data_IF_656719381416
#
_entry.id   IF_656719381416
#
_cell.length_a   1.000
_cell.length_b   1.000
_cell.length_c   1.000
_cell.angle_alpha   90.00
_cell.angle_beta   90.00
_cell.angle_gamma   90.00
#
_symmetry.space_group_name_H-M   'P 1'
#
loop_
_entity.id
_entity.type
_entity.pdbx_description
1 polymer ?
#
# COMPACT_ATOMS: atom_id res chain seq x y z
N UNK A 1 -6.35 -9.50 -1.35
CA UNK A 1 -6.79 -10.44 -2.61
C UNK A 1 -8.29 -10.80 -2.43
N UNK A 2 -8.61 -11.60 -3.08
CA UNK A 2 -8.92 -13.18 -3.28
C UNK A 2 -9.20 -14.03 -3.54
N UNK A 3 -7.57 -14.49 -2.79
CA UNK A 3 -7.15 -15.59 -3.21
C UNK A 3 -7.52 -16.61 -1.85
N UNK A 4 -8.14 -17.84 -2.35
CA UNK A 4 -8.35 -18.86 -1.47
C UNK A 4 -7.28 -19.83 -1.00
N UNK A 5 -6.99 -19.64 0.06
CA UNK A 5 -5.44 -20.10 0.45
C UNK A 5 -5.70 -21.77 1.00
N UNK A 6 -7.04 -21.76 1.35
CA UNK A 6 -7.31 -23.14 1.94
C UNK A 6 -7.30 -24.40 0.28
N UNK A 7 -7.35 -24.18 -0.77
CA UNK A 7 -6.94 -24.75 -1.75
C UNK A 7 -5.69 -25.77 -1.95
N UNK A 8 -6.00 -26.49 -2.80
CA UNK A 8 -5.06 -27.69 -2.71
C UNK A 8 -4.07 -27.16 -3.68
N UNK A 9 -4.20 -26.80 -4.74
CA UNK A 9 -3.19 -26.07 -5.96
C UNK A 9 -3.44 -24.59 -6.40
N UNK A 10 -1.96 -24.46 -6.36
CA UNK A 10 -2.06 -23.01 -6.84
C UNK A 10 -2.85 -21.74 -7.70
N UNK A 11 -3.29 -23.24 -8.66
CA UNK A 11 -4.20 -22.69 -9.49
C UNK A 11 -5.83 -22.11 -8.86
N UNK A 12 -5.93 -23.27 -8.27
CA UNK A 12 -7.57 -23.43 -7.89
C UNK A 12 -7.36 -22.19 -6.47
N UNK A 13 -6.39 -21.47 -5.63
CA UNK A 13 -5.72 -20.77 -4.89
C UNK A 13 -6.27 -19.38 -5.75
N UNK A 14 -6.05 -19.42 -6.68
CA UNK A 14 -5.88 -18.19 -7.58
C UNK A 14 -7.27 -17.60 -8.38
N UNK A 15 -8.15 -19.19 -8.72
CA UNK A 15 -9.04 -18.71 -9.80
C UNK A 15 -9.92 -17.85 -9.72
N UNK A 16 -10.03 -17.21 -8.66
CA UNK A 16 -11.42 -16.28 -8.38
C UNK A 16 -10.63 -14.74 -8.57
N UNK A 17 -9.48 -14.98 -7.83
CA UNK A 17 -8.10 -14.03 -8.37
C UNK A 17 -8.15 -13.05 -9.56
N UNK A 18 -7.73 -14.59 -10.37
CA UNK A 18 -7.64 -14.36 -11.94
C UNK A 18 -9.06 -13.65 -12.45
N UNK A 19 -10.08 -14.58 -12.52
CA UNK A 19 -11.45 -14.54 -12.78
C UNK A 19 -11.90 -12.58 -12.76
N UNK A 20 -12.05 -12.11 -11.29
CA UNK A 20 -12.31 -10.86 -11.17
C UNK A 20 -11.08 -10.21 -11.70
N UNK A 21 -9.92 -10.28 -11.40
CA UNK A 21 -8.69 -9.07 -12.20
C UNK A 21 -8.80 -9.31 -13.63
N UNK A 22 -9.29 -10.31 -14.36
CA UNK A 22 -9.73 -10.19 -16.01
C UNK A 22 -11.07 -9.59 -15.78
N UNK A 23 -11.97 -9.54 -15.59
CA UNK A 23 -12.97 -8.91 -15.52
C UNK A 23 -13.23 -7.47 -15.42
N UNK A 24 -12.37 -6.72 -14.62
CA UNK A 24 -11.90 -5.90 -13.77
C UNK A 24 -11.26 -5.15 -15.02
N UNK A 25 -9.91 -6.02 -15.67
CA UNK A 25 -9.28 -5.39 -16.97
C UNK A 25 -10.18 -5.47 -17.87
N UNK A 26 -11.32 -5.47 -18.22
CA UNK A 26 -12.12 -5.52 -19.14
C UNK A 26 -12.63 -4.65 -19.31
N UNK A 27 -13.51 -5.05 -18.37
CA UNK A 27 -14.40 -3.42 -18.24
C UNK A 27 -13.29 -2.16 -18.34
N UNK A 28 -12.09 -1.94 -17.79
CA UNK A 28 -11.51 -0.76 -17.47
C UNK A 28 -10.97 -0.35 -18.78
N UNK A 29 -10.31 -1.31 -19.73
CA UNK A 29 -10.38 -1.26 -21.24
C UNK A 29 -11.58 -0.97 -21.97
N UNK A 30 -13.03 -1.38 -21.59
CA UNK A 30 -13.98 -0.58 -22.84
C UNK A 30 -14.21 0.48 -22.32
N UNK A 31 -14.18 1.36 -21.03
CA UNK A 31 -14.61 2.65 -20.81
C UNK A 31 -12.96 3.59 -20.74
N UNK A 32 -12.13 3.11 -21.20
CA UNK A 32 -10.60 3.59 -21.03
C UNK A 32 -11.05 4.66 -22.32
N UNK A 33 -10.50 5.70 -21.87
CA UNK A 33 -10.98 7.32 -22.85
C UNK A 33 -9.53 7.36 -23.78
N UNK A 34 -9.72 7.43 -25.06
CA UNK A 34 -9.05 7.55 -26.39
C UNK A 34 -7.92 8.73 -25.99
N UNK A 35 -6.75 8.15 -26.19
CA UNK A 35 -5.20 8.89 -25.77
C UNK A 35 -4.71 8.81 -24.10
N UNK A 36 -5.51 8.17 -23.72
CA UNK A 36 -5.56 7.66 -22.19
C UNK A 36 -5.14 6.56 -22.15
N UNK A 37 -3.92 5.80 -21.48
CA UNK A 37 -3.62 4.25 -20.70
C UNK A 37 -3.93 4.19 -19.52
N UNK A 38 -4.73 3.93 -18.87
CA UNK A 38 -5.06 3.22 -17.47
C UNK A 38 -4.09 2.33 -16.81
N UNK A 39 -3.05 2.59 -15.76
CA UNK A 39 -2.30 1.42 -15.69
C UNK A 39 -3.04 0.63 -14.78
N UNK A 40 -3.22 -0.38 -14.98
CA UNK A 40 -4.29 -1.61 -13.94
C UNK A 40 -3.46 -2.31 -13.50
N UNK A 41 -3.13 -2.44 -11.90
CA UNK A 41 -2.27 -2.81 -11.07
C UNK A 41 -2.82 -4.51 -10.55
N UNK A 42 -2.89 -5.67 -10.69
CA UNK A 42 -3.00 -7.16 -10.28
C UNK A 42 -2.56 -7.77 -8.69
N UNK A 43 -3.00 -8.04 -7.80
CA UNK A 43 -2.21 -7.80 -6.38
C UNK A 43 -2.51 -9.87 -6.25
N UNK A 44 -1.48 -10.92 -5.79
CA UNK A 44 -0.89 -11.97 -5.19
C UNK A 44 -0.70 -11.90 -3.89
N UNK A 45 -0.60 -13.21 -3.51
CA UNK A 45 -0.74 -13.53 -2.12
C UNK A 45 -1.65 -13.09 -0.94
N UNK A 46 -1.79 -12.84 0.42
CA UNK A 46 -2.65 -12.15 1.54
C UNK A 46 -1.80 -11.72 2.49
N UNK A 47 -1.96 -10.23 2.53
CA UNK A 47 -1.31 -9.27 3.33
C UNK A 47 -1.64 -9.87 4.79
N UNK A 48 -0.31 -10.27 5.90
CA UNK A 48 -0.17 -10.84 6.86
C UNK A 48 -0.28 -12.38 7.64
N UNK A 49 -0.48 -13.38 6.33
CA UNK A 49 -0.14 -14.31 5.82
C UNK A 49 1.11 -15.24 5.45
N UNK A 50 1.27 -15.84 4.55
CA UNK A 50 2.97 -16.48 3.74
C UNK A 50 3.11 -15.16 2.99
N UNK A 51 4.42 -15.28 2.69
CA UNK A 51 5.20 -14.54 1.36
C UNK A 51 4.90 -15.30 0.61
N UNK A 52 4.31 -14.13 -0.82
CA UNK A 52 4.15 -14.61 -2.15
C UNK A 52 5.59 -15.44 -2.78
N UNK A 53 5.00 -15.85 -3.73
CA UNK A 53 6.28 -16.90 -4.40
C UNK A 53 6.28 -16.71 -6.04
N UNK A 54 7.14 -16.68 -7.24
CA UNK A 54 7.06 -16.72 -8.12
C UNK A 54 6.51 -17.96 -8.84
N UNK A 55 6.05 -19.12 -7.76
CA UNK A 55 4.77 -20.54 -8.40
C UNK A 55 3.28 -19.38 -8.36
N UNK A 56 3.13 -18.56 -7.46
CA UNK A 56 1.99 -18.13 -7.11
C UNK A 56 2.12 -17.20 -8.11
N UNK A 57 2.56 -16.19 -8.44
CA UNK A 57 2.85 -15.17 -9.73
C UNK A 57 2.04 -15.59 -11.02
N UNK A 58 2.96 -17.41 -11.23
CA UNK A 58 3.08 -17.56 -12.51
C UNK A 58 1.57 -18.78 -12.79
N UNK A 59 0.78 -18.92 -11.93
CA UNK A 59 -0.60 -19.34 -11.26
C UNK A 59 -1.52 -18.73 -11.86
N UNK A 60 -1.07 -17.02 -10.90
CA UNK A 60 -2.09 -16.23 -11.11
C UNK A 60 -2.02 -15.75 -12.88
N UNK A 61 -1.10 -15.33 -13.46
CA UNK A 61 -0.80 -15.10 -14.40
C UNK A 61 -1.12 -16.10 -15.70
N UNK A 62 -1.13 -17.30 -15.37
CA UNK A 62 -1.67 -18.18 -15.90
C UNK A 62 -3.60 -18.04 -16.83
N UNK A 63 -3.97 -18.23 -15.29
CA UNK A 63 -5.06 -18.30 -15.48
C UNK A 63 -6.04 -16.72 -16.17
N UNK A 64 -5.28 -15.64 -15.60
CA UNK A 64 -5.62 -14.01 -15.93
C UNK A 64 -5.10 -14.08 -17.38
N UNK A 65 -4.42 -14.33 -17.99
CA UNK A 65 -3.87 -14.54 -19.31
C UNK A 65 -5.19 -15.35 -20.13
N UNK A 66 -4.94 -16.60 -19.83
CA UNK A 66 -6.66 -17.20 -20.45
C UNK A 66 -7.45 -16.60 -20.55
N UNK A 67 -8.44 -16.10 -19.68
CA UNK A 67 -9.41 -15.39 -19.39
C UNK A 67 -9.84 -13.60 -19.94
N UNK A 68 -8.40 -13.18 -19.99
CA UNK A 68 -8.84 -11.99 -20.79
C UNK A 68 -8.50 -11.67 -21.99
N UNK A 69 -8.08 -13.03 -22.94
CA UNK A 69 -8.24 -12.73 -24.06
C UNK A 69 -6.76 -12.47 -25.02
N UNK A 70 -6.26 -12.19 -26.51
CA UNK A 70 -5.23 -12.01 -26.85
C UNK A 70 -4.98 -10.87 -26.91
N UNK A 71 -6.32 -9.78 -27.41
CA UNK A 71 -5.87 -8.33 -27.45
C UNK A 71 -6.06 -7.77 -26.44
N UNK A 72 -6.25 -7.79 -25.57
CA UNK A 72 -6.32 -6.50 -24.08
C UNK A 72 -5.21 -6.14 -23.48
N UNK A 73 -5.21 -5.24 -23.82
CA UNK A 73 -3.71 -4.76 -23.06
C UNK A 73 -4.00 -4.81 -21.44
N UNK A 74 -3.04 -5.86 -21.13
CA UNK A 74 -3.43 -6.28 -19.87
C UNK A 74 -2.71 -5.24 -18.53
N UNK A 75 -2.39 -6.12 -17.30
CA UNK A 75 -1.78 -5.76 -16.16
C UNK A 75 -0.36 -4.93 -15.73
N UNK A 76 0.21 -3.80 -15.83
CA UNK A 76 1.40 -3.20 -15.77
C UNK A 76 2.21 -3.62 -15.08
N UNK A 77 1.67 -3.95 -13.72
CA UNK A 77 2.45 -4.14 -12.13
C UNK A 77 1.80 -4.89 -11.07
N UNK A 78 2.31 -5.97 -10.35
CA UNK A 78 1.96 -6.48 -9.63
C UNK A 78 1.87 -6.39 -7.79
N UNK A 79 1.10 -6.40 -7.28
CA UNK A 79 1.31 -6.41 -5.95
C UNK A 79 1.63 -7.53 -4.83
N UNK A 80 2.63 -7.56 -4.41
CA UNK A 80 3.22 -8.83 -3.51
C UNK A 80 3.69 -8.68 -2.01
N UNK A 81 2.79 -9.53 -1.49
CA UNK A 81 3.26 -10.03 -0.17
C UNK A 81 4.64 -10.65 0.35
N UNK A 82 5.61 -9.53 1.26
CA UNK A 82 6.83 -9.94 1.51
C UNK A 82 6.93 -10.07 2.66
N UNK A 83 6.49 -10.44 3.75
CA UNK A 83 6.03 -10.59 5.11
C UNK A 83 5.72 -9.25 6.06
N UNK A 84 4.93 -8.41 4.83
CA UNK A 84 4.67 -6.70 5.78
C UNK A 84 2.97 -6.91 6.14
N UNK A 85 2.70 -6.12 7.24
CA UNK A 85 1.56 -6.19 7.27
C UNK A 85 1.56 -4.45 7.61
N UNK A 86 -0.20 -3.60 6.66
CA UNK A 86 -0.65 -2.34 7.00
C UNK A 86 -0.79 -1.55 7.91
N UNK A 87 0.61 -1.29 8.35
CA UNK A 87 0.43 -0.18 9.81
C UNK A 87 0.91 -0.09 10.22
N UNK A 88 2.05 -1.62 10.24
CA UNK A 88 2.86 -2.19 11.55
C UNK A 88 2.24 -2.96 12.71
N UNK A 89 2.76 -3.59 13.40
CA UNK A 89 1.91 -4.08 14.66
C UNK A 89 2.69 -3.52 15.85
N UNK A 90 1.62 -2.63 16.49
CA UNK A 90 1.46 -1.97 17.41
C UNK A 90 1.74 -3.05 18.69
N UNK A 91 2.85 -2.75 19.89
CA UNK A 91 3.14 -3.77 21.15
C UNK A 91 2.18 -3.12 22.56
N UNK A 92 2.10 -3.60 23.28
CA UNK A 92 1.25 -3.41 24.59
C UNK A 92 1.53 -2.10 25.32
N UNK A 93 3.24 -1.35 24.78
CA UNK A 93 3.68 -0.30 25.20
C UNK A 93 3.57 0.93 24.62
N UNK A 94 2.64 0.53 23.19
CA UNK A 94 2.25 1.41 22.27
C UNK A 94 3.96 2.06 20.80
N UNK A 95 5.07 0.98 21.35
CA UNK A 95 5.59 1.09 20.41
C UNK A 95 5.18 0.10 19.11
N UNK A 96 6.07 0.90 17.85
CA UNK A 96 5.92 -0.53 17.07
C UNK A 96 6.67 -1.39 16.42
N UNK A 97 6.34 -2.62 16.66
CA UNK A 97 6.75 -3.95 15.93
C UNK A 97 7.98 -3.67 14.84
N UNK A 98 9.18 -4.52 14.68
CA UNK A 98 9.97 -4.54 14.09
C UNK A 98 9.83 -5.34 12.94
N UNK A 99 9.30 -4.85 11.73
CA UNK A 99 8.53 -5.86 11.18
C UNK A 99 10.08 -5.89 9.69
N UNK A 100 10.60 -7.27 9.36
CA UNK A 100 11.52 -7.45 8.32
C UNK A 100 10.72 -7.84 7.14
N UNK A 101 10.82 -6.77 6.20
CA UNK A 101 10.71 -6.76 4.75
C UNK A 101 11.52 -8.05 3.89
N UNK A 102 11.38 -9.26 3.30
CA UNK A 102 11.66 -9.98 2.58
C UNK A 102 11.86 -9.12 0.81
N UNK A 103 13.13 -8.78 1.01
CA UNK A 103 13.95 -7.92 -0.25
C UNK A 103 13.99 -8.99 -1.17
N UNK A 104 14.60 -10.52 -1.08
CA UNK A 104 14.74 -11.37 -1.82
C UNK A 104 13.33 -11.53 -2.57
N UNK A 105 12.40 -12.18 -2.10
CA UNK A 105 11.48 -12.27 -2.28
C UNK A 105 10.57 -11.53 -3.44
N UNK A 106 10.82 -10.05 -2.94
CA UNK A 106 10.47 -9.17 -3.97
C UNK A 106 11.16 -8.76 -4.87
N UNK A 107 12.54 -8.84 -5.09
CA UNK A 107 13.58 -8.84 -6.28
C UNK A 107 13.33 -9.88 -7.20
N UNK A 108 12.49 -10.99 -6.62
CA UNK A 108 12.54 -12.25 -7.53
C UNK A 108 11.23 -12.01 -8.31
N UNK A 109 10.31 -11.77 -7.50
CA UNK A 109 8.79 -11.78 -7.94
C UNK A 109 8.96 -10.49 -9.17
N UNK A 110 9.72 -9.32 -8.38
CA UNK A 110 9.77 -7.93 -9.95
C UNK A 110 10.54 -8.53 -10.73
N UNK A 111 11.64 -9.29 -10.91
CA UNK A 111 12.33 -9.84 -12.02
C UNK A 111 11.05 -10.64 -12.80
N UNK A 112 10.49 -11.63 -12.16
CA UNK A 112 9.80 -12.30 -12.88
C UNK A 112 8.58 -11.89 -13.62
N UNK A 113 8.06 -10.27 -12.87
CA UNK A 113 6.73 -10.09 -13.32
C UNK A 113 7.61 -8.95 -15.03
N UNK A 114 8.79 -8.63 -14.36
CA UNK A 114 9.40 -7.98 -15.76
C UNK A 114 9.70 -9.49 -17.52
N UNK A 115 10.12 -9.85 -17.00
CA UNK A 115 10.88 -11.03 -17.90
C UNK A 115 9.97 -12.00 -18.48
N UNK A 116 8.89 -12.24 -17.72
CA UNK A 116 8.03 -13.45 -17.97
C UNK A 116 6.93 -12.52 -18.76
N UNK A 117 6.50 -11.56 -18.09
CA UNK A 117 4.90 -10.78 -18.85
C UNK A 117 5.13 -9.32 -19.39
N UNK A 118 6.18 -8.56 -19.18
CA UNK A 118 6.24 -7.82 -19.93
C UNK A 118 5.86 -6.43 -18.69
N UNK A 119 5.44 -6.91 -17.64
CA UNK A 119 5.09 -5.72 -16.53
C UNK A 119 6.12 -4.54 -15.97
N UNK A 120 6.07 -3.38 -15.37
CA UNK A 120 7.06 -2.82 -14.92
C UNK A 120 7.97 -3.75 -13.33
N UNK A 121 6.86 -3.98 -12.70
CA UNK A 121 7.57 -5.37 -11.63
C UNK A 121 6.78 -5.04 -10.66
N UNK A 122 7.07 -5.46 -9.22
CA UNK A 122 6.55 -5.52 -8.49
C UNK A 122 5.72 -4.35 -7.36
N UNK A 123 4.68 -4.10 -6.98
CA UNK A 123 4.54 -2.94 -5.97
C UNK A 123 4.25 -3.84 -4.89
N UNK A 124 5.00 -2.87 -3.60
CA UNK A 124 5.42 -3.40 -2.21
C UNK A 124 4.43 -2.55 -1.15
N UNK A 125 3.54 -2.89 -1.25
CA UNK A 125 2.12 -2.64 0.27
C UNK A 125 2.94 -2.68 1.80
N UNK A 126 2.39 -2.25 2.77
CA UNK A 126 2.53 -1.69 4.49
C UNK A 126 4.04 -1.68 4.49
N UNK A 127 4.94 -0.68 3.93
CA UNK A 127 6.07 -0.24 4.23
C UNK A 127 6.44 1.35 5.44
N UNK A 128 4.96 1.68 5.59
CA UNK A 128 5.08 2.92 6.39
C UNK A 128 5.86 2.66 7.76
N UNK A 129 5.80 1.71 8.24
CA UNK A 129 7.07 1.55 9.85
C UNK A 129 8.55 1.08 9.52
N UNK A 130 8.96 0.62 8.31
CA UNK A 130 10.17 0.04 8.09
C UNK A 130 10.86 1.37 8.50
N UNK A 131 12.47 1.24 9.03
CA UNK A 131 13.59 2.32 9.02
C UNK A 131 14.00 3.11 7.50
N UNK A 132 14.24 4.17 7.73
CA UNK A 132 14.34 5.06 6.41
C UNK A 132 15.74 4.21 5.53
N UNK A 133 16.47 3.41 6.18
CA UNK A 133 17.44 2.86 5.67
C UNK A 133 17.14 1.69 4.56
N UNK A 134 15.96 1.03 4.93
CA UNK A 134 15.52 0.32 4.08
C UNK A 134 15.16 0.66 3.04
N UNK A 135 14.52 1.96 2.83
CA UNK A 135 13.96 2.32 2.07
C UNK A 135 14.65 2.47 0.24
N UNK A 136 16.32 2.60 0.61
CA UNK A 136 17.06 2.47 -0.12
C UNK A 136 17.36 1.26 -1.14
N UNK A 137 16.95 0.21 -0.71
CA UNK A 137 16.93 -1.00 -1.31
C UNK A 137 15.66 -1.06 -2.06
N UNK A 138 14.57 -0.52 -2.13
CA UNK A 138 13.94 -0.85 -3.09
C UNK A 138 13.63 -0.52 -4.59
N UNK A 139 14.38 0.28 -4.64
CA UNK A 139 14.96 0.61 -6.50
C UNK A 139 16.38 -0.57 -5.98
N UNK A 140 16.64 -1.12 -5.46
CA UNK A 140 18.30 -1.58 -6.19
C UNK A 140 17.36 -3.41 -6.17
N UNK A 141 16.23 -3.46 -5.41
CA UNK A 141 15.59 -4.62 -6.23
C UNK A 141 14.73 -4.65 -7.11
N UNK A 142 14.74 -3.50 -7.73
CA UNK A 142 13.61 -3.14 -9.01
C UNK A 142 12.19 -3.10 -8.43
N UNK A 143 12.01 -3.09 -7.51
CA UNK A 143 10.26 -2.68 -7.07
C UNK A 143 9.72 -1.23 -8.04
N UNK A 144 8.89 -1.42 -7.93
CA UNK A 144 8.71 -0.35 -9.56
C UNK A 144 7.90 0.19 -8.45
N UNK A 145 7.01 -0.02 -7.26
CA UNK A 145 5.92 1.20 -6.58
C UNK A 145 5.89 0.55 -5.16
N UNK A 146 5.83 1.66 -4.37
CA UNK A 146 5.59 1.17 -2.39
C UNK A 146 4.75 2.32 -2.26
N UNK A 147 3.69 1.65 -1.25
CA UNK A 147 2.59 2.67 -0.67
C UNK A 147 2.45 2.89 0.59
N UNK A 148 2.69 3.97 0.59
CA UNK A 148 2.91 4.50 2.09
C UNK A 148 1.60 5.53 2.46
N UNK A 149 0.85 4.61 3.71
CA UNK A 149 0.05 5.30 4.37
C UNK A 149 -0.25 5.80 6.01
N UNK A 150 0.08 4.96 6.23
CA UNK A 150 -0.02 4.82 7.95
C UNK A 150 0.95 5.91 8.66
N UNK A 151 2.55 5.79 7.94
CA UNK A 151 3.16 6.93 8.55
C UNK A 151 3.20 8.41 8.50
N UNK A 152 2.56 8.66 7.27
CA UNK A 152 2.04 10.27 6.88
C UNK A 152 0.80 10.66 7.95
N UNK A 153 -0.10 9.38 8.28
CA UNK A 153 -1.08 9.63 9.25
C UNK A 153 -0.78 9.67 10.55
N UNK A 154 0.51 9.11 11.01
CA UNK A 154 1.34 9.18 12.09
C UNK A 154 2.21 10.37 12.56
N UNK A 155 2.26 11.07 11.58
CA UNK A 155 3.18 12.78 11.20
C UNK A 155 1.86 13.69 12.06
N UNK A 156 0.96 13.42 10.91
CA UNK A 156 -0.41 14.60 11.43
C UNK A 156 -0.77 14.62 12.95
N UNK A 157 -1.01 13.34 13.33
CA UNK A 157 -1.58 13.30 14.62
C UNK A 157 -0.36 13.80 15.43
N UNK A 158 0.44 13.44 15.56
CA UNK A 158 2.03 13.32 16.40
C UNK A 158 2.45 14.19 16.55
N UNK A 159 2.54 15.46 15.42
CA UNK A 159 2.80 16.45 15.39
C UNK A 159 2.99 17.78 16.37
N UNK A 160 3.49 18.14 16.60
CA UNK A 160 3.28 19.23 17.77
C UNK A 160 1.98 20.68 17.26
N UNK A 161 2.20 20.98 16.03
CA UNK A 161 1.66 21.62 15.18
C UNK A 161 -0.17 21.53 15.43
N UNK A 162 -0.25 19.87 15.70
CA UNK A 162 -1.54 19.60 15.44
C UNK A 162 -2.80 19.89 16.76
N UNK A 163 -3.53 20.64 16.56
CA UNK A 163 -4.35 20.85 17.76
C UNK A 163 -4.58 19.97 18.83
N UNK A 164 -4.16 20.03 20.33
CA UNK A 164 -4.50 18.86 21.05
C UNK A 164 -5.75 18.63 21.56
N UNK A 165 -6.36 19.93 21.30
CA UNK A 165 -8.03 20.00 22.46
C UNK A 165 -8.80 18.93 20.93
N UNK A 166 -8.46 19.13 19.58
CA UNK A 166 -9.09 18.71 18.52
C UNK A 166 -8.89 16.72 18.70
N UNK A 167 -7.39 16.95 18.68
CA UNK A 167 -6.92 15.20 19.08
C UNK A 167 -7.63 14.53 20.24
N UNK A 168 -8.14 15.27 21.12
CA UNK A 168 -8.80 14.45 22.54
C UNK A 168 -10.65 14.51 22.11
N UNK A 169 -10.60 15.20 21.52
CA UNK A 169 -11.98 15.28 20.99
C UNK A 169 -12.49 13.64 19.90
N UNK A 170 -11.13 13.80 18.62
CA UNK A 170 -10.96 12.62 18.04
C UNK A 170 -11.01 11.16 18.83
N UNK A 171 -10.01 10.94 19.81
CA UNK A 171 -9.90 10.15 20.16
C UNK A 171 -10.92 9.38 21.24
N UNK A 172 -11.84 10.20 21.46
CA UNK A 172 -12.70 10.46 22.49
C UNK A 172 -14.06 9.49 21.78
N UNK A 173 -14.62 10.05 20.56
CA UNK A 173 -15.08 9.94 19.13
C UNK A 173 -14.79 8.29 19.15
N UNK A 174 -13.70 8.38 18.48
CA UNK A 174 -13.07 6.99 18.12
C UNK A 174 -13.24 5.33 19.14
N UNK A 175 -12.98 5.84 20.67
CA UNK A 175 -13.29 5.10 21.13
C UNK A 175 -15.10 4.86 21.47
N UNK A 176 -15.43 5.45 21.32
CA UNK A 176 -17.08 5.51 21.96
C UNK A 176 -17.91 4.67 20.25
N UNK A 177 -17.65 5.77 19.35
CA UNK A 177 -18.75 4.97 18.06
C UNK A 177 -17.96 4.17 17.62
N UNK A 178 -16.22 3.60 17.06
CA UNK A 178 -15.93 2.32 16.78
C UNK A 178 -15.30 1.50 18.27
N UNK A 179 -16.52 1.66 19.11
CA UNK A 179 -16.53 0.47 20.43
C UNK A 179 -16.23 -0.88 20.02
N UNK A 180 -17.03 -1.50 19.13
CA UNK A 180 -17.57 -2.61 18.93
C UNK A 180 -16.08 -3.45 17.72
N UNK A 181 -15.29 -2.54 17.81
CA UNK A 181 -13.73 -3.01 16.87
C UNK A 181 -12.86 -3.25 17.72
N UNK A 182 -13.26 -2.71 19.30
CA UNK A 182 -12.10 -3.46 20.26
C UNK A 182 -12.03 -5.17 20.48
N UNK A 183 -10.52 -5.31 20.33
CA UNK A 183 -10.49 -6.73 20.35
C UNK A 183 -10.28 -7.10 22.02
N UNK A 184 -10.03 -8.24 22.42
CA UNK A 184 -10.09 -8.72 23.65
C UNK A 184 -8.45 -8.90 23.86
N UNK A 185 -8.34 -7.91 25.21
CA UNK A 185 -7.15 -7.89 25.69
C UNK A 185 -6.42 -6.69 24.52
N UNK A 186 -7.00 -5.87 23.87
CA UNK A 186 -6.21 -4.75 23.19
C UNK A 186 -5.85 -3.71 23.86
N UNK A 187 -5.13 -3.11 24.36
CA UNK A 187 -4.92 -1.64 24.70
C UNK A 187 -5.30 -0.34 23.80
N UNK A 188 -5.68 0.67 24.50
CA UNK A 188 -6.36 1.90 24.16
C UNK A 188 -5.65 2.51 22.92
N UNK A 189 -4.09 2.23 23.43
CA UNK A 189 -2.89 2.70 22.68
C UNK A 189 -3.07 1.95 21.23
N UNK A 190 -2.89 0.67 21.52
CA UNK A 190 -3.52 -0.12 20.05
C UNK A 190 -4.87 0.32 19.56
N UNK A 191 -5.75 0.31 20.09
CA UNK A 191 -7.05 0.33 19.42
C UNK A 191 -7.01 2.09 18.86
N UNK A 192 -6.89 2.60 19.70
CA UNK A 192 -6.69 4.19 19.07
C UNK A 192 -5.53 4.84 17.48
N UNK A 193 -4.28 4.29 17.89
CA UNK A 193 -3.46 3.76 16.63
C UNK A 193 -4.32 3.18 15.16
N UNK A 194 -4.70 1.45 15.53
CA UNK A 194 -5.32 1.45 14.36
C UNK A 194 -6.54 2.11 14.01
N UNK A 195 -7.73 2.82 14.83
CA UNK A 195 -9.00 3.07 14.31
C UNK A 195 -8.77 4.52 13.73
N UNK A 196 -7.39 5.18 14.30
CA UNK A 196 -7.62 7.07 14.07
C UNK A 196 -8.02 7.14 12.04
N UNK A 197 -7.40 6.52 11.54
CA UNK A 197 -7.61 6.31 10.48
C UNK A 197 -9.27 6.76 9.87
N UNK A 198 -10.25 6.18 10.57
CA UNK A 198 -11.18 6.30 10.35
C UNK A 198 -11.25 8.14 10.94
N UNK A 199 -11.15 8.56 12.12
CA UNK A 199 -11.04 9.93 11.84
C UNK A 199 -11.15 10.94 10.63
N UNK A 200 -10.24 10.50 9.77
CA UNK A 200 -10.52 11.52 8.46
C UNK A 200 -11.51 11.74 7.87
N UNK A 201 -12.31 11.15 8.10
CA UNK A 201 -13.93 10.65 7.37
C UNK A 201 -14.56 11.41 8.80
N UNK A 202 -14.93 10.80 9.71
CA UNK A 202 -15.42 11.72 11.03
C UNK A 202 -15.59 12.99 11.24
N UNK A 203 -14.35 13.41 10.84
CA UNK A 203 -13.64 14.71 11.15
C UNK A 203 -13.13 15.90 10.09
N UNK A 204 -13.71 15.50 9.22
CA UNK A 204 -13.44 16.39 7.64
C UNK A 204 -13.28 17.21 7.52
N UNK A 205 -14.27 17.83 7.73
CA UNK A 205 -14.52 19.10 7.56
C UNK A 205 -13.42 19.91 9.06
N UNK A 206 -13.17 19.54 10.06
CA UNK A 206 -12.49 19.93 11.23
C UNK A 206 -10.79 19.74 11.04
N UNK A 207 -10.34 18.35 10.54
CA UNK A 207 -8.94 18.18 9.49
C UNK A 207 -8.43 19.17 8.82
N UNK A 208 -9.69 19.86 7.37
CA UNK A 208 -9.22 20.60 6.40
C UNK A 208 -9.43 21.87 7.06
N UNK A 209 -10.17 22.10 7.78
CA UNK A 209 -10.68 23.90 8.52
C UNK A 209 -9.62 23.75 9.54
N UNK A 210 -8.20 23.35 10.26
CA UNK A 210 -7.19 23.55 10.92
C UNK A 210 -6.85 25.09 10.49
N UNK A 211 -6.42 26.26 11.50
CA UNK A 211 -5.88 27.35 11.59
C UNK A 211 -4.38 27.24 10.34
N UNK A 212 -4.37 28.29 9.72
CA UNK A 212 -3.16 28.07 8.79
C UNK A 212 -1.61 27.83 9.12
N UNK A 213 -1.13 28.27 10.63
CA UNK A 213 -0.31 28.38 11.30
C UNK A 213 0.32 26.88 11.57
N UNK A 214 -1.35 26.24 11.87
CA UNK A 214 -1.59 24.44 12.27
C UNK A 214 -1.11 23.99 11.10
N UNK A 215 -1.79 24.29 9.74
CA UNK A 215 -1.46 23.29 8.69
C UNK A 215 -0.10 23.73 7.52
N UNK A 216 0.44 24.75 8.14
CA UNK A 216 1.91 25.18 7.97
C UNK A 216 2.82 24.65 8.23
N UNK A 217 2.88 24.26 9.70
CA UNK A 217 3.84 23.35 10.21
C UNK A 217 3.76 21.78 10.43
N UNK A 218 2.46 21.53 10.15
CA UNK A 218 1.96 19.79 9.84
C UNK A 218 2.79 19.45 8.26
N UNK A 219 2.32 20.61 7.56
CA UNK A 219 3.15 20.36 6.01
C UNK A 219 4.51 20.70 5.89
N UNK A 220 5.48 21.70 6.76
CA UNK A 220 6.76 21.52 6.65
C UNK A 220 7.31 19.81 7.33
N UNK A 221 6.83 19.32 8.11
CA UNK A 221 6.95 18.58 8.25
C UNK A 221 6.88 16.83 7.15
N UNK A 222 5.47 17.34 6.87
CA UNK A 222 5.55 16.15 5.47
C UNK A 222 6.41 16.41 4.29
N UNK A 223 6.32 17.40 4.19
CA UNK A 223 7.40 18.11 2.82
C UNK A 223 8.83 17.54 3.23
N UNK A 224 9.73 17.35 4.09
CA UNK A 224 10.74 16.78 4.63
C UNK A 224 10.62 15.50 4.33
N UNK A 225 9.55 14.60 5.09
CA UNK A 225 9.83 13.09 4.79
C UNK A 225 9.43 13.02 3.56
N UNK A 226 8.57 13.52 2.58
CA UNK A 226 8.56 13.18 1.20
C UNK A 226 10.19 13.60 0.72
N UNK A 227 10.25 14.38 0.54
CA UNK A 227 12.04 15.21 0.31
C UNK A 227 13.29 13.55 0.77
N UNK A 228 12.52 13.12 1.97
CA UNK A 228 13.94 12.19 2.02
C UNK A 228 13.57 10.82 1.71
N UNK A 229 12.04 10.85 1.60
CA UNK A 229 11.66 9.35 0.92
C UNK A 229 12.11 9.56 -0.64
N UNK A 230 11.50 10.75 -1.28
CA UNK A 230 11.96 10.49 -2.67
C UNK A 230 13.86 10.61 -3.58
N UNK A 231 13.98 10.96 -2.16
CA UNK A 231 15.70 10.65 -2.65
C UNK A 231 16.31 8.88 -2.21
N UNK A 232 15.76 8.32 -1.22
CA UNK A 232 15.69 7.56 -0.52
C UNK A 232 14.73 6.03 -1.80
N UNK A 233 14.26 6.53 -2.36
CA UNK A 233 13.80 5.59 -3.65
C UNK A 233 13.84 6.17 -4.29
N UNK A 234 15.28 6.77 -5.32
CA UNK A 234 15.63 7.17 -6.18
C UNK A 234 14.70 7.60 -7.50
N UNK A 235 13.54 8.76 -6.61
CA UNK A 235 12.89 8.79 -7.65
C UNK A 235 12.94 11.00 -7.55
N UNK A 236 14.14 11.38 -7.62
CA UNK A 236 14.74 12.39 -7.88
C UNK A 236 15.24 12.65 -9.74
N UNK A 237 14.88 13.72 -9.86
CA UNK A 237 15.64 14.35 -10.97
C UNK A 237 14.65 13.95 -12.45
N UNK A 238 13.47 13.20 -12.06
CA UNK A 238 12.29 12.88 -12.86
C UNK A 238 11.55 13.37 -13.97
N UNK A 239 11.68 15.25 -13.87
CA UNK A 239 11.03 15.73 -14.52
C UNK A 239 11.32 15.99 -15.93
N UNK A 240 12.41 15.45 -16.57
CA UNK A 240 12.39 15.55 -17.53
C UNK A 240 12.00 14.23 -18.59
N UNK A 241 11.83 13.47 -17.71
CA UNK A 241 11.49 11.95 -17.73
C UNK A 241 9.77 12.23 -18.11
N UNK A 242 9.44 12.56 -16.88
CA UNK A 242 7.97 12.68 -16.80
C UNK A 242 7.94 13.89 -18.36
N UNK A 243 8.46 14.76 -18.81
CA UNK A 243 8.23 15.68 -20.23
C UNK A 243 7.68 15.31 -21.05
N UNK A 244 8.16 14.19 -21.24
CA UNK A 244 8.20 13.23 -22.27
C UNK A 244 7.01 12.36 -22.72
N UNK A 245 5.98 12.64 -21.25
CA UNK A 245 4.79 11.58 -21.50
C UNK A 245 3.64 12.37 -21.12
N UNK A 246 4.22 14.04 -20.86
CA UNK A 246 3.06 14.95 -20.53
C UNK A 246 2.30 15.51 -21.98
#
# INVERSE_FOLDING_TARGET
>A
TIVDLERQTLEEQQEKNCQVTADMTRFMRGIEPEGITISVGGEIGEVGKRNSTVADLRAFMSGYLSLSGPDIKGISKISVQTGTAHGGVVLPDGSIASVQLDFNTLGELSQAAREEYGMGGAVQHGASTLPDEAFDKFPEVGTLEVHLATGFQNIIYDSPYFPRELLNVIYRHLWDKYSAERKQGETEEQFLYKTRKKAFGDFKKEMWSLPEKNLNGVGETLEERFSLLFRKLNVIETEDLISRFA
#
